data_IF_988637366324
#
_entry.id   IF_988637366324
#
_cell.length_a   1.000
_cell.length_b   1.000
_cell.length_c   1.000
_cell.angle_alpha   90.00
_cell.angle_beta   90.00
_cell.angle_gamma   90.00
#
_symmetry.space_group_name_H-M   'P 1'
#
loop_
_entity.id
_entity.type
_entity.pdbx_description
1 polymer ?
#
# COMPACT_ATOMS: atom_id res chain seq x y z
N UNK A 1 -6.09 -18.12 -12.66
CA UNK A 1 -4.54 -17.52 -12.37
C UNK A 1 -4.59 -16.65 -11.25
N UNK A 2 -3.55 -16.45 -9.96
CA UNK A 2 -3.48 -15.31 -8.91
C UNK A 2 -2.03 -14.74 -9.37
N UNK A 3 -2.17 -13.23 -9.63
CA UNK A 3 -1.51 -11.96 -10.10
C UNK A 3 -1.31 -11.25 -8.33
N UNK A 4 -0.25 -11.21 -7.56
CA UNK A 4 0.15 -9.86 -7.07
C UNK A 4 0.62 -8.65 -7.31
N UNK A 5 0.26 -7.52 -6.57
CA UNK A 5 0.89 -6.05 -7.16
C UNK A 5 1.03 -5.81 -5.41
N UNK A 6 2.20 -5.82 -5.48
CA UNK A 6 3.07 -4.88 -3.88
C UNK A 6 4.06 -4.37 -3.97
N UNK A 7 4.47 -3.49 -2.79
CA UNK A 7 5.41 -2.08 -3.35
C UNK A 7 6.82 -3.13 -2.63
N UNK A 8 7.96 -2.57 -3.12
CA UNK A 8 9.01 -3.06 -2.50
C UNK A 8 9.60 -2.32 -1.44
N UNK A 9 9.32 -0.76 -1.45
CA UNK A 9 10.19 0.09 -0.22
C UNK A 9 9.31 0.41 0.71
N UNK A 10 9.20 2.10 1.05
CA UNK A 10 8.33 2.59 1.80
C UNK A 10 6.30 2.67 1.78
N UNK A 11 6.38 1.97 0.30
CA UNK A 11 4.98 2.66 0.11
C UNK A 11 5.17 3.43 -1.26
N UNK A 12 3.92 4.22 -1.57
CA UNK A 12 3.51 4.88 -2.54
C UNK A 12 4.69 4.78 -4.03
N UNK A 13 4.62 3.77 -4.38
CA UNK A 13 5.89 3.47 -5.18
C UNK A 13 4.77 3.15 -7.25
N UNK A 14 3.67 3.69 -6.60
CA UNK A 14 2.63 4.09 -8.06
C UNK A 14 2.02 2.48 -8.30
N UNK A 15 1.70 1.88 -7.54
CA UNK A 15 0.60 1.21 -7.27
C UNK A 15 -0.85 0.52 -8.26
N UNK A 16 -1.16 1.94 -7.76
CA UNK A 16 -2.56 2.27 -8.14
C UNK A 16 -2.54 2.23 -9.86
N UNK A 17 -1.45 2.73 -10.14
CA UNK A 17 -1.47 2.91 -11.83
C UNK A 17 -1.25 1.32 -12.08
N UNK A 18 -0.66 0.79 -11.86
CA UNK A 18 -0.10 -0.43 -12.15
C UNK A 18 -1.18 -1.58 -12.35
N UNK A 19 -1.84 -1.58 -10.71
CA UNK A 19 -3.11 -2.48 -10.32
C UNK A 19 -4.19 -2.07 -11.59
N UNK A 20 -4.45 -0.57 -11.72
CA UNK A 20 -5.66 -0.48 -12.72
C UNK A 20 -5.04 -0.71 -13.58
N UNK A 21 -4.13 -0.62 -14.64
CA UNK A 21 -3.70 -1.32 -15.83
C UNK A 21 -3.90 -2.79 -15.68
N UNK A 22 -3.45 -3.75 -14.65
CA UNK A 22 -3.87 -5.16 -14.51
C UNK A 22 -4.74 -5.67 -14.62
N UNK A 23 -6.04 -4.43 -13.76
CA UNK A 23 -7.40 -4.74 -13.86
C UNK A 23 -8.62 -5.16 -14.72
N UNK A 24 -8.01 -4.36 -15.53
CA UNK A 24 -8.69 -4.82 -17.08
C UNK A 24 -8.86 -5.94 -17.82
N UNK A 25 -7.36 -6.63 -17.82
CA UNK A 25 -7.28 -8.04 -17.69
C UNK A 25 -8.16 -9.05 -16.49
N UNK A 26 -8.38 -8.54 -15.23
CA UNK A 26 -8.97 -9.46 -14.53
C UNK A 26 -10.41 -9.31 -13.88
N UNK A 27 -10.92 -10.66 -13.83
CA UNK A 27 -12.18 -10.49 -13.44
C UNK A 27 -12.59 -10.65 -12.04
N UNK A 28 -11.57 -10.59 -11.32
CA UNK A 28 -11.68 -10.41 -10.17
C UNK A 28 -10.45 -9.48 -9.12
N UNK A 29 -10.35 -8.44 -8.54
CA UNK A 29 -9.66 -7.67 -7.91
C UNK A 29 -9.83 -7.43 -6.16
N UNK A 30 -8.58 -8.25 -5.75
CA UNK A 30 -9.03 -8.13 -3.73
C UNK A 30 -8.06 -7.60 -3.40
N UNK A 31 -8.53 -6.31 -2.43
CA UNK A 31 -7.95 -6.24 -1.36
C UNK A 31 -7.73 -7.14 -0.11
N UNK A 32 -6.65 -7.25 -0.15
CA UNK A 32 -6.36 -8.19 1.11
C UNK A 32 -5.64 -7.93 2.38
N UNK A 33 -5.31 -6.64 2.05
CA UNK A 33 -4.70 -6.09 3.81
C UNK A 33 -4.73 -4.55 3.86
N UNK A 34 -4.30 -3.76 4.94
CA UNK A 34 -4.60 -2.90 5.29
C UNK A 34 -5.82 -1.94 5.52
N UNK A 35 -5.71 -1.07 5.20
CA UNK A 35 -7.05 0.40 5.61
C UNK A 35 -7.55 1.41 5.27
N UNK A 36 -8.27 1.85 5.55
CA UNK A 36 -8.03 3.60 5.04
C UNK A 36 -6.83 4.45 5.08
N UNK A 37 -6.28 4.05 5.78
CA UNK A 37 -4.87 4.85 5.73
C UNK A 37 -3.79 5.49 4.70
N UNK A 38 -4.24 4.34 3.45
CA UNK A 38 -3.35 4.81 2.17
C UNK A 38 -4.19 5.20 0.91
N UNK A 39 -3.37 6.04 0.89
CA UNK A 39 -5.22 5.98 -0.50
C UNK A 39 -3.95 6.12 -2.05
N UNK A 40 -5.04 5.16 -3.49
CA UNK A 40 -4.58 4.91 -4.27
C UNK A 40 -5.00 5.81 -5.29
N UNK A 41 -3.72 6.26 -6.00
CA UNK A 41 -4.61 7.86 -7.46
C UNK A 41 -4.39 6.75 -8.51
N UNK A 42 -5.67 6.96 -8.68
CA UNK A 42 -5.86 6.22 -10.31
C UNK A 42 -5.99 7.66 -11.48
N UNK A 43 -5.80 7.34 -12.02
CA UNK A 43 -6.17 8.73 -13.39
C UNK A 43 -6.81 7.64 -14.87
N UNK A 44 -8.02 8.23 -14.90
CA UNK A 44 -8.81 7.19 -16.13
C UNK A 44 -9.42 8.12 -16.64
N UNK A 45 -10.36 7.47 -17.52
CA UNK A 45 -11.48 8.41 -18.09
C UNK A 45 -12.71 9.53 -17.37
N UNK A 46 -12.71 8.66 -16.24
CA UNK A 46 -13.82 9.58 -15.66
C UNK A 46 -13.28 10.18 -14.74
N UNK A 47 -11.77 10.59 -14.75
CA UNK A 47 -10.56 11.49 -13.94
C UNK A 47 -9.76 11.13 -13.05
N UNK A 48 -9.56 11.58 -12.15
CA UNK A 48 -8.47 11.90 -11.27
C UNK A 48 -9.35 11.30 -9.82
N UNK A 49 -8.89 10.11 -9.14
CA UNK A 49 -9.55 9.51 -8.06
C UNK A 49 -8.36 8.87 -6.69
N UNK A 50 -8.85 9.15 -5.57
CA UNK A 50 -8.28 8.44 -4.69
C UNK A 50 -8.68 8.10 -3.59
N UNK A 51 -8.51 6.34 -3.93
CA UNK A 51 -9.11 5.16 -3.04
C UNK A 51 -8.44 5.01 -2.10
N UNK A 52 -9.22 4.58 -1.09
CA UNK A 52 -8.53 4.27 0.02
C UNK A 52 -8.95 2.74 0.75
N UNK A 53 -10.59 2.73 0.27
CA UNK A 53 -11.03 1.41 0.80
C UNK A 53 -11.35 0.79 -0.24
N UNK A 54 -11.65 0.69 -1.66
CA UNK A 54 -12.01 0.21 -2.32
C UNK A 54 -10.91 -0.02 -3.88
N UNK A 55 -11.19 -1.98 -3.74
CA UNK A 55 -10.07 -1.71 -5.08
C UNK A 55 -10.32 -1.26 -6.55
N UNK A 56 -8.98 -1.35 -7.21
CA UNK A 56 -8.78 -0.48 -8.34
C UNK A 56 -9.81 -0.99 -9.36
N UNK A 57 -10.32 -1.96 -9.39
CA UNK A 57 -11.34 -3.07 -10.28
C UNK A 57 -12.29 -2.32 -10.68
N UNK A 58 -12.63 -1.11 -9.48
CA UNK A 58 -14.11 -0.87 -9.68
C UNK A 58 -14.53 0.27 -10.57
N UNK A 59 -13.49 0.71 -11.30
CA UNK A 59 -14.11 1.09 -12.73
C UNK A 59 -13.76 0.64 -14.06
N UNK A 60 -14.39 -1.14 -13.65
CA UNK A 60 -14.57 -1.91 -14.98
C UNK A 60 -15.90 -2.64 -15.00
N UNK A 61 -16.72 -2.70 -15.63
CA UNK A 61 -17.65 -3.14 -15.37
C UNK A 61 -17.79 -5.01 -14.96
N UNK A 62 -17.09 -5.33 -16.16
CA UNK A 62 -16.60 -6.91 -16.08
C UNK A 62 -15.96 -7.79 -14.80
N UNK A 63 -15.67 -6.06 -13.82
CA UNK A 63 -14.87 -7.05 -12.48
C UNK A 63 -15.11 -6.84 -11.49
N UNK A 64 -15.22 -7.83 -10.75
CA UNK A 64 -15.89 -7.72 -9.08
C UNK A 64 -14.81 -7.65 -8.28
N UNK A 65 -14.86 -6.43 -7.37
CA UNK A 65 -14.57 -6.00 -6.46
C UNK A 65 -14.36 -6.67 -4.87
N UNK A 66 -13.50 -7.38 -4.66
CA UNK A 66 -13.60 -7.76 -2.99
C UNK A 66 -12.94 -6.79 -1.82
N UNK A 67 -13.06 -6.90 -1.09
CA UNK A 67 -12.87 -6.29 0.45
C UNK A 67 -12.34 -7.69 0.79
N UNK A 68 -10.86 -8.42 0.86
CA UNK A 68 -10.95 -9.99 1.91
C UNK A 68 -11.15 -9.93 3.13
N UNK A 69 -10.64 -10.71 3.74
CA UNK A 69 -10.89 -11.11 5.17
C UNK A 69 -9.86 -9.98 5.87
N UNK A 70 -8.29 -9.96 5.27
CA UNK A 70 -7.56 -9.75 5.82
C UNK A 70 -7.48 -7.87 5.95
N UNK A 71 -8.61 -7.18 5.50
CA UNK A 71 -8.28 -5.50 5.59
C UNK A 71 -8.93 -5.05 7.05
N UNK A 72 -8.63 -4.06 7.56
CA UNK A 72 -8.96 -3.31 8.30
C UNK A 72 -10.16 -2.44 7.84
N UNK A 73 -11.68 -3.02 7.70
CA UNK A 73 -12.72 -2.47 7.52
C UNK A 73 -13.19 -0.95 7.82
N UNK A 74 -13.19 0.08 7.31
CA UNK A 74 -13.89 1.03 7.96
C UNK A 74 -15.35 1.06 6.84
N UNK A 75 -16.15 0.94 7.65
CA UNK A 75 -17.50 1.20 6.73
C UNK A 75 -17.41 2.38 5.88
N UNK A 76 -18.13 3.50 7.09
CA UNK A 76 -18.45 4.60 6.44
C UNK A 76 -18.02 4.82 5.18
N UNK A 77 -16.00 5.18 5.43
CA UNK A 77 -15.22 5.44 3.94
C UNK A 77 -15.74 4.38 3.47
N UNK A 78 -15.68 3.18 3.18
CA UNK A 78 -16.07 2.61 1.99
C UNK A 78 -17.20 2.59 1.52
N UNK A 79 -18.22 2.81 2.07
CA UNK A 79 -19.69 3.31 1.45
C UNK A 79 -19.71 5.04 0.87
N UNK A 80 -19.04 5.61 2.08
CA UNK A 80 -18.49 7.28 1.20
C UNK A 80 -17.86 7.26 -0.67
N UNK A 81 -17.15 5.80 -0.56
CA UNK A 81 -16.21 5.96 -1.76
C UNK A 81 -16.91 5.49 -2.48
N UNK A 82 -18.10 4.45 -2.60
CA UNK A 82 -18.75 3.97 -3.46
C UNK A 82 -19.63 5.30 -4.16
N UNK A 83 -20.09 5.62 -3.19
CA UNK A 83 -21.18 7.15 -3.55
C UNK A 83 -20.16 8.02 -4.43
N UNK A 84 -19.25 8.79 -4.18
CA UNK A 84 -18.19 9.82 -4.68
C UNK A 84 -17.84 9.00 -6.31
N UNK A 85 -17.26 7.44 -6.65
CA UNK A 85 -17.21 7.28 -7.96
C UNK A 85 -18.76 7.28 -8.60
N UNK A 86 -19.84 6.58 -8.27
CA UNK A 86 -20.93 6.75 -8.84
C UNK A 86 -21.63 7.96 -9.25
N UNK A 87 -21.43 8.89 -7.98
CA UNK A 87 -21.89 10.79 -8.51
C UNK A 87 -21.19 11.23 -9.62
N UNK A 88 -19.45 10.54 -9.94
CA UNK A 88 -19.06 10.79 -11.59
C UNK A 88 -19.46 10.17 -12.59
N UNK A 89 -20.38 9.27 -12.72
CA UNK A 89 -20.69 8.55 -13.72
C UNK A 89 -19.95 7.61 -13.76
N UNK A 90 -19.38 6.89 -12.44
CA UNK A 90 -18.59 5.70 -13.07
C UNK A 90 -19.85 4.35 -12.63
N UNK A 91 -20.01 3.26 -13.61
CA UNK A 91 -21.57 2.44 -13.37
C UNK A 91 -20.99 1.73 -12.04
N UNK A 92 -22.17 1.64 -11.33
CA UNK A 92 -22.27 0.82 -9.79
C UNK A 92 -21.09 0.03 -9.94
N UNK A 93 -20.49 -0.54 -9.12
CA UNK A 93 -19.57 -1.79 -9.13
C UNK A 93 -20.01 -2.55 -8.34
N UNK A 94 -19.56 -4.13 -9.04
CA UNK A 94 -19.82 -5.40 -7.99
C UNK A 94 -18.81 -5.12 -7.04
N UNK A 95 -19.48 -5.09 -5.85
CA UNK A 95 -18.02 -5.06 -5.03
C UNK A 95 -18.80 -6.07 -3.95
N UNK A 96 -17.77 -7.56 -3.01
CA UNK A 96 -17.97 -7.71 -2.28
C UNK A 96 -17.08 -7.65 -0.67
N UNK A 97 -18.13 -7.91 0.29
CA UNK A 97 -17.21 -7.92 1.35
C UNK A 97 -17.24 -9.37 2.32
N UNK A 98 -16.09 -9.58 2.83
CA UNK A 98 -16.22 -10.44 3.68
C UNK A 98 -16.94 -10.45 4.28
N UNK A 99 -17.51 -11.66 5.25
CA UNK A 99 -18.12 -11.79 6.11
C UNK A 99 -17.50 -12.24 7.63
N UNK A 100 -15.99 -12.26 7.35
CA UNK A 100 -14.90 -12.53 8.20
C UNK A 100 -13.93 -11.66 8.47
N UNK A 101 -14.47 -10.05 7.30
CA UNK A 101 -13.66 -8.85 7.87
C UNK A 101 -13.46 -7.99 8.78
N UNK A 102 -12.56 -7.79 9.73
CA UNK A 102 -12.69 -7.30 10.79
C UNK A 102 -13.07 -5.85 11.06
N UNK A 103 -13.80 -4.94 11.49
CA UNK A 103 -14.18 -3.42 11.73
C UNK A 103 -13.59 -2.66 12.09
N UNK A 104 -13.68 -1.71 11.58
CA UNK A 104 -12.31 -0.38 12.38
C UNK A 104 -13.53 0.25 12.85
N UNK A 105 -13.47 0.11 14.40
CA UNK A 105 -14.26 0.70 15.24
C UNK A 105 -14.22 2.36 15.61
N UNK A 106 -15.34 2.87 15.70
CA UNK A 106 -15.13 4.49 15.96
C UNK A 106 -14.33 4.68 17.04
N UNK A 107 -13.63 3.63 18.40
CA UNK A 107 -13.06 4.36 19.12
C UNK A 107 -11.34 3.92 19.05
N UNK A 108 -10.87 2.96 17.78
CA UNK A 108 -10.01 2.93 17.23
C UNK A 108 -9.33 4.33 16.82
N UNK A 109 -10.23 5.14 15.93
CA UNK A 109 -9.31 6.30 15.53
C UNK A 109 -9.56 7.07 16.56
N UNK A 110 -10.44 7.12 17.55
CA UNK A 110 -10.12 7.93 19.28
C UNK A 110 -8.66 7.70 20.05
N UNK A 111 -8.31 6.37 19.98
CA UNK A 111 -7.27 5.84 20.63
C UNK A 111 -6.13 6.09 19.75
N UNK A 112 -5.92 5.85 18.36
CA UNK A 112 -4.84 6.40 17.19
C UNK A 112 -4.25 7.70 17.66
N UNK A 113 -6.01 8.61 17.67
CA UNK A 113 -5.90 10.38 17.99
C UNK A 113 -5.11 10.42 19.22
N UNK A 114 -5.31 9.92 20.42
CA UNK A 114 -5.19 9.90 21.59
C UNK A 114 -3.70 9.82 22.22
N UNK A 115 -3.12 8.53 21.71
CA UNK A 115 -2.02 8.05 21.51
C UNK A 115 -0.83 8.77 20.98
N UNK A 116 -1.11 9.48 19.39
CA UNK A 116 -0.20 10.54 19.04
C UNK A 116 -0.38 11.49 20.00
N UNK A 117 -0.98 12.41 20.23
CA UNK A 117 -0.99 13.64 21.21
C UNK A 117 -0.29 13.27 22.57
N UNK A 118 -0.02 11.67 23.33
CA UNK A 118 0.62 11.38 24.18
C UNK A 118 1.40 11.17 23.96
N UNK A 119 2.17 10.90 23.04
CA UNK A 119 3.34 10.52 22.74
C UNK A 119 4.16 12.11 21.96
N UNK A 120 3.38 12.76 21.99
CA UNK A 120 3.78 14.30 21.65
C UNK A 120 4.91 14.99 19.99
N UNK A 121 6.41 14.74 20.68
CA UNK A 121 7.41 15.27 19.68
C UNK A 121 8.19 13.79 19.62
N UNK A 122 7.36 12.38 20.28
CA UNK A 122 7.89 11.04 19.94
C UNK A 122 6.65 10.64 19.01
N UNK A 123 5.95 11.00 18.98
CA UNK A 123 4.31 10.13 17.60
C UNK A 123 5.32 9.85 16.48
N UNK A 124 4.64 8.78 16.35
CA UNK A 124 5.24 7.47 14.80
C UNK A 124 4.41 8.58 13.66
N UNK A 125 3.79 9.46 13.70
CA UNK A 125 3.48 10.26 12.62
C UNK A 125 1.87 9.19 11.96
N UNK A 126 1.11 8.99 13.08
CA UNK A 126 0.38 8.22 12.52
C UNK A 126 -0.92 9.15 11.30
N UNK A 127 -1.68 8.17 10.67
CA UNK A 127 -2.55 8.91 9.47
C UNK A 127 -3.86 9.48 10.23
N UNK A 128 -4.09 8.76 11.74
CA UNK A 128 -4.86 8.52 12.62
C UNK A 128 -6.49 8.24 11.89
N UNK A 129 -6.20 7.06 11.21
CA UNK A 129 -7.41 5.99 10.98
C UNK A 129 -7.64 5.07 11.69
N UNK A 130 -7.16 4.48 12.60
CA UNK A 130 -7.34 3.48 13.63
C UNK A 130 -6.39 2.47 13.40
N UNK A 131 -5.57 2.32 12.61
CA UNK A 131 -5.13 0.93 12.11
C UNK A 131 -3.95 0.23 13.41
N UNK A 132 -3.44 0.96 14.34
CA UNK A 132 -2.55 0.20 15.20
C UNK A 132 -3.74 -0.38 16.55
N UNK A 133 -4.42 0.82 16.66
CA UNK A 133 -5.42 0.38 17.66
C UNK A 133 -6.38 -0.87 17.27
N UNK A 134 -6.67 -0.94 16.22
CA UNK A 134 -7.56 -1.79 15.14
C UNK A 134 -6.94 -3.62 15.13
N UNK A 135 -5.31 -3.56 14.80
CA UNK A 135 -4.70 -4.48 14.90
C UNK A 135 -4.50 -5.08 16.27
N UNK A 136 -4.45 -4.28 17.28
CA UNK A 136 -3.53 -4.27 18.89
C UNK A 136 -5.39 -5.28 19.08
N UNK A 137 -6.73 -4.85 19.17
CA UNK A 137 -7.77 -5.39 19.28
C UNK A 137 -8.16 -6.74 18.54
N UNK A 138 -7.39 -6.80 17.13
CA UNK A 138 -7.75 -7.79 16.54
C UNK A 138 -6.83 -8.99 16.90
N UNK A 139 -5.49 -8.54 17.22
CA UNK A 139 -4.58 -10.05 17.77
C UNK A 139 -5.02 -10.23 19.82
N UNK A 140 -5.51 -9.20 20.15
CA UNK A 140 -5.93 -9.33 21.41
C UNK A 140 -7.63 -10.33 21.19
N UNK A 141 -7.73 -10.11 20.33
CA UNK A 141 -9.23 -11.23 19.94
C UNK A 141 -10.68 -10.13 20.71
N UNK A 142 -10.40 -9.35 20.68
CA UNK A 142 -11.54 -8.60 21.21
C UNK A 142 -12.24 -7.48 19.90
N UNK A 143 -11.57 -7.81 18.85
CA UNK A 143 -12.04 -7.06 17.64
C UNK A 143 -13.36 -7.30 17.19
N UNK A 144 -13.89 -6.72 15.67
CA UNK A 144 -15.39 -7.30 16.09
C UNK A 144 -15.32 -7.64 14.35
N UNK A 145 -15.68 -9.03 13.85
CA UNK A 145 -15.88 -9.24 12.46
C UNK A 145 -17.38 -8.55 11.83
N UNK A 146 -17.59 -8.46 10.49
CA UNK A 146 -18.66 -8.05 9.62
C UNK A 146 -19.83 -9.23 10.04
N UNK A 147 -19.75 -10.44 10.34
CA UNK A 147 -20.67 -10.92 10.42
C UNK A 147 -21.57 -11.24 11.66
N UNK A 148 -20.47 -10.57 12.83
CA UNK A 148 -21.46 -10.25 14.11
C UNK A 148 -21.94 -8.92 14.38
N UNK A 149 -22.47 -8.17 13.18
CA UNK A 149 -23.26 -7.20 13.33
C UNK A 149 -24.63 -7.89 12.82
N UNK A 150 -25.33 -8.95 12.61
CA UNK A 150 -26.09 -10.10 12.35
C UNK A 150 -26.37 -10.53 13.62
N UNK A 151 -26.09 -10.75 14.49
CA UNK A 151 -25.74 -11.49 15.98
C UNK A 151 -26.28 -10.26 17.06
N UNK A 152 -27.29 -10.16 16.89
CA UNK A 152 -27.70 -8.41 17.92
C UNK A 152 -27.44 -8.89 19.31
N UNK A 153 -27.78 -10.02 19.97
CA UNK A 153 -27.78 -10.11 21.81
C UNK A 153 -26.22 -10.42 21.97
N UNK A 154 -25.83 -11.07 20.74
CA UNK A 154 -23.74 -11.57 20.90
C UNK A 154 -23.21 -10.23 20.67
N UNK A 155 -23.81 -9.20 20.00
CA UNK A 155 -22.49 -7.58 19.35
C UNK A 155 -22.55 -7.15 20.73
N UNK A 156 -24.45 -6.63 21.34
CA UNK A 156 -24.58 -6.03 22.85
C UNK A 156 -23.43 -6.51 23.78
N UNK A 157 -23.69 -8.38 24.00
CA UNK A 157 -23.13 -8.50 25.14
C UNK A 157 -21.34 -8.31 25.28
N UNK A 158 -20.63 -8.30 23.86
CA UNK A 158 -19.78 -8.34 23.22
C UNK A 158 -18.90 -6.68 23.41
N UNK A 159 -19.37 -5.31 23.29
CA UNK A 159 -19.64 -4.62 23.38
C UNK A 159 -19.50 -3.86 24.51
N UNK A 160 -20.31 -4.16 25.96
CA UNK A 160 -20.31 -4.05 26.67
C UNK A 160 -18.97 -4.07 27.43
N UNK A 161 -18.55 -5.84 27.38
CA UNK A 161 -17.02 -6.39 27.94
C UNK A 161 -15.83 -5.20 26.98
N UNK A 162 -16.18 -5.23 26.10
CA UNK A 162 -14.96 -3.80 25.19
C UNK A 162 -14.83 -3.10 26.03
N UNK A 163 -16.01 -2.10 25.95
CA UNK A 163 -16.00 -0.57 26.92
C UNK A 163 -15.87 -0.62 28.32
N UNK A 164 -16.10 -1.77 28.95
CA UNK A 164 -14.78 -1.79 30.16
C UNK A 164 -13.89 -1.63 30.30
N UNK A 165 -13.20 -2.10 29.38
CA UNK A 165 -11.96 -2.17 29.20
C UNK A 165 -10.90 -1.08 28.33
N UNK A 166 -12.08 -0.67 27.37
CA UNK A 166 -11.16 0.58 26.85
C UNK A 166 -11.82 1.74 27.65
N UNK A 167 -12.44 1.92 28.51
CA UNK A 167 -12.55 2.75 29.31
C UNK A 167 -11.83 3.36 30.34
N UNK A 168 -11.39 1.75 30.96
CA UNK A 168 -9.95 2.00 32.00
C UNK A 168 -9.12 2.96 30.95
N UNK A 169 -8.31 2.18 29.92
CA UNK A 169 -7.36 3.42 29.36
C UNK A 169 -8.11 5.17 28.97
N UNK A 170 -9.37 4.49 28.63
CA UNK A 170 -9.60 6.24 28.31
C UNK A 170 -9.66 7.12 29.60
N UNK A 171 -10.31 6.70 30.63
CA UNK A 171 -10.14 7.67 32.06
C UNK A 171 -8.94 7.49 32.26
N UNK A 172 -8.07 6.54 32.65
CA UNK A 172 -7.10 6.67 33.26
C UNK A 172 -5.57 6.57 32.52
N UNK A 173 -5.71 6.41 31.42
CA UNK A 173 -4.40 6.67 31.10
C UNK A 173 -4.29 8.04 30.00
N UNK A 174 -5.55 8.35 29.19
CA UNK A 174 -5.95 9.36 28.48
C UNK A 174 -6.22 10.38 29.00
N UNK A 175 -7.31 10.22 29.78
CA UNK A 175 -7.93 11.25 30.60
C UNK A 175 -9.06 11.93 29.70
N UNK A 176 -9.93 10.85 28.66
CA UNK A 176 -10.65 11.40 28.18
C UNK A 176 -12.05 10.43 28.07
N UNK A 177 -13.09 11.09 27.67
CA UNK A 177 -14.74 11.05 27.94
C UNK A 177 -14.75 9.07 27.71
N UNK A 178 -15.63 8.51 28.56
CA UNK A 178 -15.59 7.00 28.49
C UNK A 178 -16.61 6.87 27.28
N UNK A 179 -16.51 5.48 26.67
CA UNK A 179 -17.28 4.91 25.43
C UNK A 179 -18.95 4.62 26.54
N UNK A 180 -20.17 4.70 25.52
CA UNK A 180 -21.51 3.81 25.73
C UNK A 180 -21.73 3.06 24.88
N UNK A 181 -22.02 1.93 25.33
CA UNK A 181 -21.83 0.46 25.02
C UNK A 181 -23.05 0.86 23.89
N UNK A 182 -24.14 1.41 24.44
CA UNK A 182 -25.92 1.80 23.99
C UNK A 182 -25.46 2.47 22.09
N UNK A 183 -24.98 3.60 22.26
CA UNK A 183 -24.36 4.32 21.46
C UNK A 183 -23.77 3.53 20.17
N UNK A 184 -22.52 2.81 20.75
CA UNK A 184 -22.10 1.97 19.60
C UNK A 184 -22.89 0.80 19.66
N UNK A 185 -23.94 -0.06 20.21
CA UNK A 185 -24.52 -0.61 19.20
C UNK A 185 -25.51 -0.09 18.21
N UNK A 186 -26.04 1.04 18.89
CA UNK A 186 -26.77 1.78 17.50
C UNK A 186 -25.91 2.28 16.41
N UNK A 187 -24.52 2.40 16.55
CA UNK A 187 -23.95 3.07 15.60
C UNK A 187 -23.62 2.00 14.78
N UNK A 188 -23.01 0.74 15.36
CA UNK A 188 -23.25 -0.64 14.38
C UNK A 188 -24.47 -1.49 13.87
N UNK A 189 -25.59 -1.01 14.05
CA UNK A 189 -27.13 -1.41 13.13
C UNK A 189 -26.97 -0.49 12.49
N UNK A 190 -26.05 1.12 12.49
CA UNK A 190 -25.89 1.65 11.31
C UNK A 190 -25.16 1.27 10.27
N UNK A 191 -24.16 0.49 10.56
CA UNK A 191 -22.89 0.14 10.16
C UNK A 191 -23.60 -1.11 9.60
N UNK A 192 -24.53 -2.11 9.64
CA UNK A 192 -25.59 -3.37 9.57
C UNK A 192 -25.92 -2.82 8.29
N UNK A 193 -27.15 -1.93 8.31
CA UNK A 193 -27.41 -1.32 7.31
C UNK A 193 -26.55 -1.23 6.04
N UNK A 194 -25.59 -0.21 6.39
CA UNK A 194 -24.75 -0.19 4.93
C UNK A 194 -24.03 -0.54 4.53
N UNK A 195 -23.35 -2.00 4.88
CA UNK A 195 -22.62 -3.24 4.24
C UNK A 195 -23.46 -4.04 4.05
N UNK A 196 -24.75 -4.60 4.90
CA UNK A 196 -25.99 -5.86 4.27
C UNK A 196 -25.58 -5.80 3.18
N UNK A 197 -25.93 -5.49 1.92
CA UNK A 197 -26.19 -6.08 0.66
C UNK A 197 -24.56 -6.14 -0.24
N UNK A 198 -23.30 -5.94 0.29
CA UNK A 198 -22.42 -6.76 -0.15
C UNK A 198 -21.16 -7.41 0.67
N UNK A 199 -21.88 -7.85 2.04
CA UNK A 199 -21.95 -9.43 2.68
C UNK A 199 -21.91 -10.04 2.29
N UNK A 200 -20.98 -11.44 1.82
CA UNK A 200 -20.71 -12.55 1.55
C UNK A 200 -19.39 -13.69 1.91
N UNK A 201 -19.51 -14.88 1.75
CA UNK A 201 -18.53 -15.65 1.90
C UNK A 201 -17.68 -15.67 0.48
N UNK A 202 -16.46 -14.40 0.83
CA UNK A 202 -15.74 -13.88 -0.03
C UNK A 202 -14.86 -15.67 -0.46
N UNK A 203 -14.13 -16.24 0.41
CA UNK A 203 -13.51 -17.31 0.27
C UNK A 203 -14.01 -18.37 -0.53
N UNK A 204 -15.33 -18.75 0.00
CA UNK A 204 -16.20 -19.61 -1.06
C UNK A 204 -16.03 -19.30 -2.45
N UNK A 205 -16.20 -17.93 -2.46
CA UNK A 205 -17.02 -17.19 -3.72
C UNK A 205 -15.53 -17.22 -4.49
N UNK A 206 -14.72 -16.75 -3.99
CA UNK A 206 -13.18 -17.11 -4.63
C UNK A 206 -12.42 -18.49 -4.94
N UNK A 207 -12.85 -19.43 -4.09
CA UNK A 207 -12.38 -21.00 -4.44
C UNK A 207 -13.24 -21.15 -5.66
N UNK A 208 -14.70 -20.93 -5.83
CA UNK A 208 -15.01 -21.08 -6.92
C UNK A 208 -14.56 -20.43 -8.40
N UNK A 209 -14.52 -19.20 -7.85
CA UNK A 209 -14.08 -18.54 -9.36
C UNK A 209 -12.29 -18.96 -9.44
N UNK A 210 -11.30 -19.84 -8.87
CA UNK A 210 -10.28 -20.02 -9.15
C UNK A 210 -10.30 -21.42 -9.82
N UNK A 211 -11.33 -22.07 -9.49
CA UNK A 211 -11.83 -23.47 -10.10
C UNK A 211 -12.52 -23.12 -11.35
N UNK A 212 -13.42 -22.26 -11.58
CA UNK A 212 -13.83 -21.82 -13.18
C UNK A 212 -12.62 -21.14 -14.15
N UNK A 213 -11.25 -21.12 -13.45
CA UNK A 213 -10.47 -20.26 -14.34
C UNK A 213 -9.94 -18.85 -14.01
N UNK A 214 -10.94 -18.17 -13.30
CA UNK A 214 -11.08 -17.20 -13.24
C UNK A 214 -9.76 -16.46 -12.92
N UNK A 215 -9.46 -15.22 -13.40
CA UNK A 215 -8.35 -14.44 -12.80
C UNK A 215 -8.34 -13.50 -11.61
N UNK A 216 -7.49 -13.43 -10.87
CA UNK A 216 -7.75 -12.85 -9.93
C UNK A 216 -6.13 -11.62 -9.53
N UNK A 217 -6.54 -10.68 -9.50
CA UNK A 217 -5.80 -9.74 -8.89
C UNK A 217 -5.43 -9.21 -7.53
N UNK A 218 -4.36 -9.53 -6.70
CA UNK A 218 -4.47 -9.33 -5.48
C UNK A 218 -3.58 -7.39 -5.36
N UNK A 219 -4.20 -6.78 -4.58
CA UNK A 219 -4.05 -5.57 -4.54
C UNK A 219 -3.45 -5.25 -3.27
N UNK A 220 -1.99 -5.06 -3.14
CA UNK A 220 -1.35 -4.68 -1.83
C UNK A 220 -1.14 -3.21 -1.53
N UNK A 221 -1.38 -3.04 -0.22
CA UNK A 221 -1.35 -1.95 0.26
C UNK A 221 0.39 -1.49 1.25
N UNK A 222 0.97 -0.06 0.83
CA UNK A 222 1.91 0.32 1.38
C UNK A 222 3.12 -0.32 0.97
N UNK A 223 4.70 -0.91 1.33
CA UNK A 223 5.42 -1.95 0.75
C UNK A 223 6.32 -2.43 1.68
N UNK A 224 7.47 -3.19 1.74
CA UNK A 224 8.10 -4.56 2.52
C UNK A 224 8.49 -3.60 3.54
N UNK A 225 9.18 -2.64 3.68
CA UNK A 225 9.78 -1.59 4.09
C UNK A 225 8.88 -1.10 5.73
N UNK A 226 7.65 -1.53 5.45
CA UNK A 226 6.17 -1.00 6.19
C UNK A 226 5.77 -2.40 6.99
N UNK A 227 6.52 -3.43 6.34
CA UNK A 227 5.75 -4.66 7.56
C UNK A 227 6.39 -4.69 8.55
N UNK A 228 5.28 -5.32 9.75
CA UNK A 228 5.63 -5.27 11.08
C UNK A 228 6.81 -5.95 10.92
N UNK A 229 7.03 -7.31 10.40
CA UNK A 229 7.89 -8.09 10.51
C UNK A 229 9.05 -8.04 10.19
N UNK A 230 9.20 -7.58 8.93
CA UNK A 230 10.94 -7.29 8.40
C UNK A 230 10.80 -6.05 7.67
N UNK A 231 9.81 -4.99 8.42
CA UNK A 231 10.06 -3.60 8.16
C UNK A 231 11.13 -2.46 8.52
N UNK A 232 11.01 -1.20 8.85
CA UNK A 232 11.74 -0.53 9.72
C UNK A 232 11.04 -0.33 11.31
N UNK A 233 10.77 -1.78 11.56
CA UNK A 233 10.02 -1.45 13.06
C UNK A 233 11.05 -0.80 13.76
N UNK A 234 10.40 0.29 14.94
CA UNK A 234 8.95 0.37 14.92
C UNK A 234 8.02 1.24 13.87
N UNK A 235 8.49 1.69 12.69
CA UNK A 235 7.95 2.98 11.88
C UNK A 235 7.93 2.54 10.77
N UNK A 236 6.69 1.15 11.31
CA UNK A 236 6.12 0.16 10.37
C UNK A 236 4.35 0.62 10.27
N UNK A 237 3.22 -0.35 9.10
CA UNK A 237 2.16 -0.27 9.72
C UNK A 237 2.01 -1.50 10.29
N UNK A 238 0.88 -1.61 11.09
CA UNK A 238 0.06 -3.19 11.61
C UNK A 238 -0.17 -4.21 10.77
N UNK A 239 -0.12 -3.73 9.34
CA UNK A 239 -1.08 -4.99 8.57
C UNK A 239 0.46 -5.25 7.51
N UNK A 240 0.83 -7.23 7.51
CA UNK A 240 1.98 -7.58 6.86
C UNK A 240 1.84 -7.11 5.08
N UNK A 241 2.58 -6.38 4.50
CA UNK A 241 2.39 -5.82 3.18
C UNK A 241 2.81 -6.82 2.45
N UNK A 242 3.16 -7.82 2.84
CA UNK A 242 3.98 -8.82 1.75
C UNK A 242 2.54 -9.88 0.93
N UNK A 243 3.31 -9.55 -0.74
CA UNK A 243 2.51 -10.92 -0.77
C UNK A 243 1.84 -11.80 -0.67
N UNK A 244 2.79 -12.76 0.17
CA UNK A 244 2.37 -13.86 0.82
C UNK A 244 1.19 -13.83 1.83
N UNK A 245 1.05 -12.18 2.56
CA UNK A 245 0.16 -12.70 3.00
C UNK A 245 -1.51 -12.41 2.28
N UNK A 246 -1.23 -11.69 0.66
CA UNK A 246 -2.64 -12.09 -0.01
C UNK A 246 -3.34 -13.58 0.24
N UNK A 247 -2.57 -14.71 0.20
CA UNK A 247 -3.18 -16.02 0.58
C UNK A 247 -4.17 -15.56 1.54
N UNK A 248 -3.75 -15.42 2.78
CA UNK A 248 -4.22 -15.48 4.12
C UNK A 248 -5.49 -14.35 3.96
N UNK A 249 -5.47 -13.21 3.55
CA UNK A 249 -6.35 -11.69 3.68
C UNK A 249 -7.23 -12.07 2.48
N UNK A 250 -6.95 -12.96 1.62
CA UNK A 250 -8.04 -13.27 0.51
C UNK A 250 -8.98 -14.70 0.99
N UNK A 251 -7.93 -15.61 1.77
CA UNK A 251 -8.74 -17.02 1.85
C UNK A 251 -8.87 -18.01 0.85
N UNK A 252 -7.03 -18.01 0.08
CA UNK A 252 -6.98 -18.41 -0.83
C UNK A 252 -5.54 -19.39 -0.60
N UNK A 253 -5.24 -20.58 -1.20
CA UNK A 253 -4.68 -21.31 -1.29
C UNK A 253 -3.03 -20.58 -1.93
N UNK A 254 -1.94 -20.40 -0.73
CA UNK A 254 -0.89 -19.61 -1.10
C UNK A 254 0.29 -20.30 -2.28
N UNK A 255 -0.12 -21.49 -3.01
CA UNK A 255 0.10 -21.42 -4.54
C UNK A 255 -0.22 -21.82 -5.37
N UNK A 256 -1.64 -20.68 -5.21
CA UNK A 256 -2.46 -20.20 -6.67
C UNK A 256 -1.26 -18.56 -6.65
N UNK A 257 -0.72 -17.89 -5.69
CA UNK A 257 -0.24 -16.57 -6.17
C UNK A 257 1.03 -16.71 -7.14
N UNK A 258 1.04 -17.27 -8.63
CA UNK A 258 1.53 -17.20 -8.90
C UNK A 258 2.74 -16.27 -10.35
N UNK A 259 2.41 -15.01 -10.27
CA UNK A 259 2.69 -13.94 -10.61
C UNK A 259 2.75 -12.84 -9.58
N UNK A 260 4.28 -12.06 -9.00
CA UNK A 260 4.27 -10.95 -7.76
C UNK A 260 4.71 -9.82 -9.02
N UNK A 261 4.10 -8.97 -9.24
CA UNK A 261 4.39 -7.84 -9.75
C UNK A 261 4.74 -6.88 -8.33
N UNK A 262 6.39 -6.89 -8.00
CA UNK A 262 6.80 -5.61 -7.03
C UNK A 262 6.82 -4.53 -8.01
N UNK A 263 6.38 -3.00 -7.42
CA UNK A 263 6.76 -1.78 -7.71
C UNK A 263 7.89 -1.33 -6.93
N UNK A 264 8.75 -0.78 -7.91
CA UNK A 264 9.54 -0.12 -7.44
C UNK A 264 9.47 1.30 -8.05
N UNK A 265 10.10 2.41 -7.51
CA UNK A 265 9.72 3.76 -7.94
C UNK A 265 11.80 4.13 -8.62
N UNK A 266 11.56 4.67 -9.61
CA UNK A 266 12.81 4.85 -10.00
C UNK A 266 14.20 5.96 -9.49
N UNK A 267 13.11 6.72 -7.98
CA UNK A 267 13.88 7.40 -6.76
C UNK A 267 13.31 6.88 -5.62
N UNK A 268 13.51 6.88 -4.37
CA UNK A 268 13.23 6.82 -3.12
C UNK A 268 12.03 7.56 -2.27
N UNK A 269 11.10 7.55 -2.41
CA UNK A 269 10.29 8.66 -1.10
C UNK A 269 9.59 7.49 0.21
N UNK A 270 9.55 8.36 0.83
CA UNK A 270 8.80 7.66 2.41
C UNK A 270 7.79 9.27 3.04
N UNK A 271 6.94 8.70 4.09
CA UNK A 271 6.28 9.22 3.87
C UNK A 271 6.28 8.74 6.19
N UNK A 272 6.50 9.50 7.09
CA UNK A 272 7.04 9.91 8.47
C UNK A 272 7.95 9.14 8.95
N UNK A 273 8.33 9.09 9.82
CA UNK A 273 9.39 8.38 10.49
C UNK A 273 10.12 7.03 10.23
N UNK A 274 11.48 6.94 10.63
CA UNK A 274 12.85 5.81 10.47
C UNK A 274 13.47 6.31 9.63
N UNK A 275 14.07 5.05 9.66
CA UNK A 275 15.35 5.13 8.35
C UNK A 275 15.37 4.93 7.18
N UNK A 276 15.89 5.90 6.68
CA UNK A 276 15.82 6.60 5.42
C UNK A 276 17.24 6.76 4.64
N UNK A 277 18.16 5.31 4.36
CA UNK A 277 19.58 5.70 4.50
C UNK A 277 19.73 6.37 2.95
N UNK A 278 19.45 6.36 2.19
CA UNK A 278 19.35 7.36 0.93
C UNK A 278 19.17 8.82 0.73
N UNK A 279 18.16 9.09 1.90
CA UNK A 279 17.64 10.15 1.92
C UNK A 279 18.43 11.67 1.55
N UNK A 280 17.71 12.33 0.94
CA UNK A 280 18.15 13.66 0.65
C UNK A 280 17.97 14.94 1.10
N UNK A 281 18.12 15.87 1.26
CA UNK A 281 17.95 17.82 2.00
C UNK A 281 18.23 18.64 1.12
N UNK A 282 17.34 19.44 1.56
CA UNK A 282 17.76 21.06 0.77
C UNK A 282 17.30 20.83 -0.65
N UNK A 283 17.59 21.28 -1.33
CA UNK A 283 17.28 21.86 -2.66
C UNK A 283 17.33 21.07 -3.57
N UNK A 284 17.86 20.19 -3.61
CA UNK A 284 18.21 18.57 -4.49
C UNK A 284 16.50 18.05 -4.22
N UNK A 285 16.38 17.68 -2.74
CA UNK A 285 15.34 16.76 -2.63
C UNK A 285 13.88 17.85 -2.54
N UNK A 286 13.61 19.29 -2.48
CA UNK A 286 12.97 20.08 -2.75
C UNK A 286 12.50 19.59 -4.28
N UNK A 287 13.61 20.08 -5.37
CA UNK A 287 13.34 20.06 -6.58
C UNK A 287 12.34 18.78 -6.87
N UNK A 288 13.31 17.72 -6.38
CA UNK A 288 13.06 16.17 -6.61
C UNK A 288 11.52 15.84 -6.24
N UNK A 289 10.94 16.57 -5.32
CA UNK A 289 9.78 16.14 -4.64
C UNK A 289 8.65 17.27 -5.53
N UNK A 290 8.74 18.69 -5.80
CA UNK A 290 8.33 19.16 -6.64
C UNK A 290 8.00 18.55 -8.48
N UNK A 291 8.99 17.63 -8.75
CA UNK A 291 8.80 17.00 -10.32
C UNK A 291 8.32 16.22 -10.14
N UNK A 292 8.06 14.97 -9.15
CA UNK A 292 8.01 13.65 -8.48
C UNK A 292 6.25 13.84 -8.46
N UNK A 293 5.43 12.90 -9.16
CA UNK A 293 4.31 11.95 -9.46
C UNK A 293 3.49 13.10 -10.88
N UNK A 294 2.42 13.03 -10.56
CA UNK A 294 1.25 14.27 -10.88
C UNK A 294 0.86 15.03 -9.77
N UNK A 295 1.88 16.11 -9.35
CA UNK A 295 1.24 17.36 -8.39
C UNK A 295 2.39 17.33 -7.35
N UNK A 296 3.59 16.63 -7.26
CA UNK A 296 4.44 16.25 -6.59
C UNK A 296 4.43 15.08 -5.76
N UNK A 297 5.18 15.12 -4.92
CA UNK A 297 5.83 13.88 -4.10
C UNK A 297 4.70 14.22 -2.29
N UNK A 298 4.25 14.51 -2.22
CA UNK A 298 2.78 14.84 -1.33
C UNK A 298 1.89 13.70 -0.69
N UNK A 299 1.45 13.68 0.28
CA UNK A 299 0.65 12.19 0.86
C UNK A 299 -0.23 12.27 0.38
N UNK A 300 -1.03 11.57 -0.12
CA UNK A 300 -2.67 11.49 -0.87
C UNK A 300 -3.47 12.05 0.24
N UNK A 301 -3.60 11.07 1.72
CA UNK A 301 -4.27 11.64 2.60
C UNK A 301 -4.18 12.81 3.18
N UNK A 302 -2.82 13.47 3.57
CA UNK A 302 -2.70 14.18 4.88
C UNK A 302 -1.97 15.10 3.76
N UNK A 303 -1.57 15.22 2.73
CA UNK A 303 -1.00 16.15 2.10
C UNK A 303 0.38 16.67 2.66
N UNK A 304 1.38 15.84 3.64
CA UNK A 304 2.43 15.48 3.93
C UNK A 304 3.73 16.20 3.06
N UNK A 305 4.20 16.78 2.94
CA UNK A 305 5.49 16.17 1.96
C UNK A 305 6.24 15.44 2.45
N UNK A 306 6.62 14.37 1.38
CA UNK A 306 7.18 13.32 0.98
C UNK A 306 9.13 13.49 1.21
N UNK A 307 9.17 12.75 2.43
CA UNK A 307 11.27 12.68 2.44
C UNK A 307 11.69 11.68 0.96
N UNK A 308 12.38 12.55 0.38
CA UNK A 308 13.08 12.30 -0.55
C UNK A 308 14.35 11.55 -0.77
N UNK A 309 14.93 10.72 -1.47
CA UNK A 309 16.43 10.27 -1.63
C UNK A 309 16.77 9.27 -3.38
N UNK A 310 17.66 8.92 -3.14
CA UNK A 310 17.97 8.19 -4.41
C UNK A 310 17.47 7.08 -4.58
N UNK A 311 17.06 6.29 -5.37
CA UNK A 311 17.23 4.89 -6.07
C UNK A 311 18.07 4.26 -4.78
N UNK A 312 17.27 3.20 -4.00
CA UNK A 312 17.83 2.53 -2.92
C UNK A 312 18.34 1.13 -3.53
N UNK A 313 19.61 0.80 -4.27
CA UNK A 313 19.61 -0.99 -4.38
C UNK A 313 19.12 -1.75 -3.19
N UNK A 314 20.30 -1.62 -2.31
CA UNK A 314 20.46 -2.51 -1.12
C UNK A 314 18.79 -2.81 -0.49
N UNK A 315 18.00 -1.77 -0.39
CA UNK A 315 16.22 -1.64 0.36
C UNK A 315 15.51 -2.56 -0.80
N UNK A 316 15.76 -1.85 -2.41
CA UNK A 316 14.73 -2.77 -3.29
C UNK A 316 14.94 -4.25 -3.47
N UNK A 317 16.39 -4.94 -3.22
CA UNK A 317 16.55 -5.73 -3.46
C UNK A 317 15.83 -6.34 -2.28
N UNK A 318 16.10 -6.10 -0.95
CA UNK A 318 15.52 -6.96 0.12
C UNK A 318 14.40 -7.12 0.16
N UNK A 319 13.31 -6.30 -0.75
CA UNK A 319 11.95 -5.67 -0.67
C UNK A 319 11.59 -6.61 -1.57
N UNK A 320 12.45 -6.79 -2.77
CA UNK A 320 12.06 -8.13 -4.08
C UNK A 320 12.10 -9.17 -3.54
N UNK A 321 12.84 -9.19 -2.70
CA UNK A 321 13.19 -10.99 -2.07
C UNK A 321 12.36 -11.28 -1.39
N UNK A 322 11.64 -10.62 -0.74
CA UNK A 322 10.43 -11.07 0.49
C UNK A 322 9.70 -11.06 -0.04
N UNK A 323 9.13 -10.28 -0.82
CA UNK A 323 7.92 -10.14 -1.77
C UNK A 323 8.11 -11.52 -2.68
N UNK A 324 9.27 -11.83 -3.12
CA UNK A 324 8.86 -13.74 -4.06
C UNK A 324 8.83 -12.91 -5.48
N UNK A 325 9.56 -11.92 -5.57
CA UNK A 325 8.95 -11.23 -7.16
C UNK A 325 9.29 -12.21 -8.35
N UNK A 326 8.30 -12.03 -9.26
CA UNK A 326 8.14 -12.64 -10.66
C UNK A 326 8.80 -11.48 -11.49
N UNK A 327 7.99 -10.33 -10.94
CA UNK A 327 8.01 -9.07 -12.22
C UNK A 327 8.60 -8.23 -11.35
N UNK A 328 9.34 -7.19 -11.59
CA UNK A 328 9.22 -5.56 -11.40
C UNK A 328 8.66 -4.53 -12.50
N UNK A 329 7.80 -3.81 -11.77
CA UNK A 329 6.97 -2.51 -12.75
C UNK A 329 7.74 -1.06 -12.12
N UNK A 330 8.89 -0.54 -12.72
CA UNK A 330 9.86 0.61 -12.24
C UNK A 330 9.01 1.77 -12.76
N UNK A 331 8.51 2.31 -11.92
CA UNK A 331 7.61 3.66 -12.30
C UNK A 331 8.04 5.40 -12.28
N UNK A 332 8.00 6.33 -12.34
CA UNK A 332 8.08 7.78 -12.60
C UNK A 332 9.47 7.92 -13.18
N UNK A 333 9.62 6.89 -14.23
CA UNK A 333 11.30 6.95 -14.61
C UNK A 333 11.20 8.57 -15.59
N UNK A 334 10.56 9.27 -16.02
CA UNK A 334 10.31 10.28 -16.26
C UNK A 334 10.34 11.75 -15.66
N UNK A 335 10.40 11.52 -14.40
CA UNK A 335 10.49 12.34 -12.93
C UNK A 335 12.29 12.94 -13.10
N UNK A 336 13.17 11.42 -13.70
CA UNK A 336 14.65 11.90 -13.61
C UNK A 336 15.31 12.77 -14.53
N UNK A 337 14.02 13.00 -15.68
CA UNK A 337 14.97 13.54 -17.08
C UNK A 337 15.16 14.85 -16.81
N UNK A 338 15.59 15.43 -15.70
CA UNK A 338 15.96 16.98 -15.32
C UNK A 338 17.49 16.74 -15.35
N UNK A 339 18.07 15.75 -14.73
CA UNK A 339 18.92 15.42 -14.11
C UNK A 339 20.16 15.27 -14.85
N UNK A 340 21.66 15.71 -15.03
CA UNK A 340 22.53 15.85 -15.54
C UNK A 340 23.73 14.19 -15.04
N UNK A 341 23.75 14.24 -14.05
CA UNK A 341 23.56 13.04 -13.70
C UNK A 341 22.79 12.67 -12.21
N UNK A 342 22.84 11.14 -12.03
CA UNK A 342 21.68 10.62 -10.99
C UNK A 342 22.76 9.96 -10.13
N UNK A 343 22.46 9.46 -8.83
CA UNK A 343 23.28 9.10 -7.91
C UNK A 343 22.12 7.99 -7.48
N UNK A 344 23.02 6.66 -7.15
CA UNK A 344 22.13 5.60 -6.70
C UNK A 344 23.13 4.78 -5.59
N UNK A 345 21.92 4.38 -4.64
CA UNK A 345 22.43 3.65 -3.45
C UNK A 345 23.02 2.54 -3.84
N UNK A 346 23.91 1.95 -3.88
CA UNK A 346 24.43 0.64 -4.27
C UNK A 346 25.11 -0.29 -3.01
N UNK A 347 25.19 0.37 -1.74
CA UNK A 347 25.74 0.05 -0.04
C UNK A 347 25.11 0.86 0.78
N UNK A 348 25.71 0.14 1.70
CA UNK A 348 25.49 0.56 3.08
C UNK A 348 26.83 0.88 3.86
N UNK A 349 27.20 1.91 4.76
CA UNK A 349 28.64 1.89 4.83
C UNK A 349 28.24 1.72 6.50
N UNK A 350 28.27 0.97 7.24
CA UNK A 350 28.34 0.58 8.75
C UNK A 350 29.26 0.42 9.59
N UNK A 351 29.48 1.08 10.10
CA UNK A 351 30.57 0.99 11.32
C UNK A 351 31.65 0.92 10.90
N UNK A 352 32.34 1.33 9.43
CA UNK A 352 33.45 1.50 8.36
C UNK A 352 33.54 0.28 7.70
N UNK A 353 32.12 -0.64 7.62
CA UNK A 353 32.33 -1.92 6.89
C UNK A 353 30.83 -1.69 5.87
N UNK A 354 31.38 -2.34 4.30
CA UNK A 354 30.60 -1.64 3.70
C UNK A 354 29.16 -2.98 3.15
N UNK A 355 28.23 -2.94 2.70
CA UNK A 355 27.20 -4.10 2.53
C UNK A 355 26.36 -4.02 1.85
N UNK A 356 25.92 -4.74 1.12
CA UNK A 356 24.60 -4.99 0.32
C UNK A 356 23.40 -5.61 0.83
N UNK A 357 23.63 -6.38 1.86
CA UNK A 357 22.54 -6.75 2.87
C UNK A 357 21.79 -5.79 3.40
N UNK A 358 20.70 -5.81 3.59
CA UNK A 358 19.37 -4.93 4.16
C UNK A 358 19.73 -5.10 5.67
N UNK A 359 20.17 -4.14 6.50
CA UNK A 359 20.52 -4.72 8.16
C UNK A 359 19.19 -4.41 8.95
N UNK A 360 19.12 -4.62 9.92
CA UNK A 360 18.02 -4.23 10.88
C UNK A 360 17.83 -2.84 11.26
N UNK A 361 16.68 -2.72 12.24
CA UNK A 361 16.49 -0.91 12.12
C UNK A 361 17.37 -0.09 13.16
N UNK A 362 18.55 -1.02 14.18
CA UNK A 362 19.83 -0.63 14.78
C UNK A 362 20.76 -0.27 14.23
N UNK A 363 20.76 -0.75 13.11
CA UNK A 363 22.46 -0.78 12.23
C UNK A 363 21.86 0.51 11.33
N UNK A 364 20.36 0.02 10.85
CA UNK A 364 20.00 1.33 9.42
C UNK A 364 20.27 2.67 10.15
N UNK A 365 20.11 2.69 11.32
CA UNK A 365 19.98 4.02 11.84
C UNK A 365 21.49 4.58 11.99
N UNK A 366 22.22 3.83 12.03
CA UNK A 366 24.01 4.14 11.53
C UNK A 366 24.81 4.15 10.71
N UNK A 367 23.53 4.13 9.16
CA UNK A 367 24.23 3.94 7.71
C UNK A 367 24.33 5.11 7.51
N UNK A 368 25.18 4.79 6.61
CA UNK A 368 25.62 5.87 5.24
C UNK A 368 25.35 5.15 3.77
N UNK A 369 25.30 5.81 2.90
CA UNK A 369 24.75 5.18 1.26
C UNK A 369 26.16 5.23 0.74
N UNK A 370 26.07 4.13 0.31
CA UNK A 370 27.48 4.21 -0.79
C UNK A 370 26.73 4.26 -2.16
N UNK A 371 27.53 5.39 -2.62
CA UNK A 371 26.79 6.41 -4.17
C UNK A 371 27.35 5.97 -5.06
N UNK A 372 26.89 5.33 -6.33
CA UNK A 372 27.74 5.61 -7.94
C UNK A 372 26.98 6.25 -8.33
N UNK A 373 27.10 7.65 -9.15
CA UNK A 373 26.53 8.28 -10.30
C UNK A 373 26.47 7.62 -11.62
N UNK A 374 25.68 7.95 -11.46
CA UNK A 374 25.28 7.52 -13.22
C UNK A 374 24.83 8.56 -14.28
N UNK A 375 25.50 8.48 -15.54
CA UNK A 375 24.90 9.78 -16.09
C UNK A 375 23.22 10.15 -16.25
N UNK A 376 22.64 11.08 -16.64
CA UNK A 376 21.43 11.71 -16.68
C UNK A 376 21.29 11.97 -18.09
N UNK A 377 20.00 11.55 -18.89
CA UNK A 377 19.33 11.39 -20.01
C UNK A 377 19.18 12.88 -20.54
N UNK A 378 19.04 13.67 -19.48
CA UNK A 378 18.14 15.35 -20.14
C UNK A 378 17.48 15.71 -20.68
N UNK A 379 16.15 15.00 -20.98
CA UNK A 379 14.97 15.19 -22.06
C UNK A 379 13.83 14.40 -21.86
N UNK A 380 12.58 15.01 -22.27
CA UNK A 380 11.47 14.07 -21.85
C UNK A 380 11.45 12.59 -22.46
N UNK A 381 10.58 11.92 -21.68
CA UNK A 381 10.71 10.70 -22.41
C UNK A 381 8.90 10.16 -22.43
N UNK A 382 8.27 11.10 -21.81
CA UNK A 382 6.97 10.97 -22.12
C UNK A 382 6.49 10.51 -23.70
N UNK A 383 5.58 9.52 -23.52
CA UNK A 383 4.96 9.41 -24.81
C UNK A 383 5.92 8.17 -25.70
N UNK A 384 7.20 8.15 -25.01
CA UNK A 384 7.73 6.98 -25.67
C UNK A 384 7.36 5.17 -25.53
N UNK A 385 6.99 4.55 -26.61
CA UNK A 385 6.42 3.25 -26.02
C UNK A 385 6.89 1.89 -26.00
N UNK A 386 8.85 1.90 -26.77
CA UNK A 386 9.36 1.07 -26.93
C UNK A 386 10.57 1.29 -25.91
N UNK A 387 11.00 0.54 -25.51
CA UNK A 387 12.37 0.39 -24.62
C UNK A 387 13.34 0.66 -25.81
N UNK A 388 13.50 0.26 -26.93
CA UNK A 388 14.74 0.43 -27.19
C UNK A 388 14.87 2.17 -28.02
N UNK A 389 13.31 2.68 -27.46
CA UNK A 389 13.38 4.17 -28.32
C UNK A 389 14.07 5.23 -27.00
N UNK A 390 13.55 4.53 -25.92
CA UNK A 390 14.32 5.75 -24.64
C UNK A 390 16.10 6.03 -24.85
N UNK A 391 16.61 7.31 -24.47
CA UNK A 391 17.47 7.62 -24.61
C UNK A 391 18.57 6.53 -23.93
N UNK A 392 19.71 6.42 -24.42
CA UNK A 392 20.99 5.20 -24.03
C UNK A 392 21.04 5.04 -22.39
N UNK A 393 21.30 6.38 -22.11
CA UNK A 393 21.72 6.62 -21.14
C UNK A 393 20.57 5.95 -19.53
N UNK A 394 18.97 6.48 -20.61
CA UNK A 394 18.06 5.62 -19.27
C UNK A 394 18.04 4.69 -19.75
N UNK A 395 18.26 4.33 -20.66
CA UNK A 395 18.40 2.37 -21.00
C UNK A 395 19.15 1.96 -20.16
N UNK A 396 20.21 2.45 -19.55
CA UNK A 396 21.63 1.82 -19.16
C UNK A 396 21.22 2.02 -17.80
N UNK A 397 20.53 3.24 -16.92
CA UNK A 397 20.01 3.10 -15.68
C UNK A 397 19.05 2.08 -15.07
N UNK A 398 17.77 2.14 -16.17
CA UNK A 398 17.11 0.92 -15.96
C UNK A 398 17.77 -0.08 -16.15
N UNK A 399 19.14 -0.34 -16.74
CA UNK A 399 19.63 -2.37 -16.95
C UNK A 399 20.60 -2.80 -15.79
N UNK A 400 21.13 -1.21 -15.41
CA UNK A 400 21.84 -1.12 -13.79
C UNK A 400 21.20 -1.38 -12.63
N UNK A 401 19.64 -0.40 -12.65
CA UNK A 401 18.98 -0.88 -11.46
C UNK A 401 18.81 -2.24 -11.75
N UNK A 402 18.02 -3.05 -12.66
CA UNK A 402 17.66 -4.48 -12.99
C UNK A 402 19.29 -5.42 -12.48
N UNK A 403 20.04 -5.59 -12.71
CA UNK A 403 21.23 -6.00 -12.50
C UNK A 403 21.65 -5.65 -11.24
N UNK A 404 21.95 -4.81 -10.16
CA UNK A 404 21.53 -4.46 -8.60
C UNK A 404 20.72 -5.23 -7.53
N UNK A 405 19.78 -4.93 -8.15
CA UNK A 405 18.73 -5.72 -7.27
C UNK A 405 18.33 -7.51 -7.77
N UNK A 406 18.56 -7.97 -9.29
CA UNK A 406 18.65 -9.01 -9.22
C UNK A 406 17.17 -9.35 -9.72
N UNK A 407 16.28 -8.60 -10.14
CA UNK A 407 14.53 -9.14 -10.48
C UNK A 407 14.48 -8.53 -11.82
N UNK A 408 13.89 -9.45 -12.52
CA UNK A 408 13.42 -8.92 -14.04
C UNK A 408 12.56 -7.35 -13.96
N UNK A 409 13.12 -6.40 -14.65
CA UNK A 409 12.43 -5.06 -15.01
C UNK A 409 11.40 -5.40 -16.21
N UNK A 410 10.12 -5.92 -15.85
CA UNK A 410 9.46 -6.21 -17.30
C UNK A 410 7.86 -4.84 -17.45
N UNK A 411 8.29 -4.14 -16.75
CA UNK A 411 7.46 -3.12 -17.15
C UNK A 411 8.31 -1.44 -16.51
N UNK A 412 8.24 -0.51 -17.20
CA UNK A 412 8.97 0.85 -17.18
C UNK A 412 7.87 1.71 -17.55
N UNK A 413 7.23 2.68 -16.56
CA UNK A 413 6.74 3.97 -16.37
C UNK A 413 7.24 5.06 -16.93
N UNK A 414 7.18 5.24 -17.91
CA UNK A 414 7.26 6.79 -18.54
C UNK A 414 6.98 7.63 -18.16
N UNK A 415 5.65 7.67 -17.60
CA UNK A 415 4.57 9.22 -17.42
C UNK A 415 3.21 8.61 -16.43
N UNK A 416 2.14 9.57 -15.70
CA UNK A 416 1.47 9.60 -15.14
C UNK A 416 0.19 8.69 -16.06
N UNK A 417 -0.02 9.17 -17.12
CA UNK A 417 -0.98 7.86 -17.78
C UNK A 417 -0.93 6.91 -17.82
N UNK A 418 -1.91 5.79 -17.98
CA UNK A 418 -2.19 4.43 -17.99
C UNK A 418 -1.40 3.92 -18.99
N UNK A 419 -1.77 4.76 -20.23
CA UNK A 419 -1.01 4.48 -21.60
C UNK A 419 0.46 4.39 -21.10
N UNK A 420 1.00 4.90 -20.27
CA UNK A 420 2.29 5.53 -20.25
C UNK A 420 3.02 4.18 -19.70
N UNK A 421 3.04 3.32 -20.34
CA UNK A 421 4.04 2.08 -19.52
C UNK A 421 4.67 1.36 -20.85
N UNK A 422 5.77 0.92 -20.60
CA UNK A 422 6.49 0.24 -21.59
C UNK A 422 6.89 -0.71 -21.30
N UNK A 423 6.52 -2.22 -22.18
CA UNK A 423 6.60 -3.36 -21.68
C UNK A 423 7.97 -3.93 -22.20
N UNK A 424 8.79 -4.63 -21.35
CA UNK A 424 10.05 -5.14 -21.98
C UNK A 424 10.12 -6.58 -21.83
N UNK A 425 11.01 -6.98 -22.87
CA UNK A 425 11.42 -8.51 -22.08
C UNK A 425 13.04 -8.01 -21.31
N UNK A 426 13.37 -8.62 -20.01
CA UNK A 426 14.17 -8.60 -18.80
C UNK A 426 15.08 -9.82 -19.70
N UNK A 427 16.79 -9.83 -19.34
CA UNK A 427 17.71 -10.45 -19.58
C UNK A 427 17.35 -11.63 -18.27
N UNK A 428 16.99 -11.31 -17.18
CA UNK A 428 16.92 -11.83 -16.14
C UNK A 428 15.24 -12.70 -16.12
N UNK A 429 14.38 -12.44 -17.24
CA UNK A 429 13.01 -13.28 -16.85
C UNK A 429 13.00 -14.72 -17.13
N UNK A 430 12.44 -15.53 -16.06
CA UNK A 430 12.23 -16.78 -16.67
C UNK A 430 10.95 -17.59 -17.57
#
# INVERSE_FOLDING_TARGET
>A
MVKAVVGANWGDEGKGKITDMLAEKADIVVRFQGGANAGHTIVNRYGKFALHSLPSGVFYGHTTSIIGNGVALNIPILVNEIKSITDRNVPMPRILVSDRCQIVMPYHILFDQYEEERLGGKSFGSTKSGIAPFYSDKYAKIGFQVNELFEEEALKEKLDRVCETKNVLLEHLYHKPTLNSEELFATMQEYKDMIAPYVCDTSSYLQKALQEGKTVLLEGQLGTLKDPDHGIYPMVTSSSTLAAYGAIGAGIPPYEIKQIVTVCKAYSSAVGAGAFVSEIFGDEADELRKRGGDGGEFGATTGRPRRMGWFDCVASKYGCRLQGTTDVAFTVLDVLGYLDEIPVCVGYEIDGEVTTDFPVTCRLERAKPVLKVLPGWKCEIRGIKKFEELPENCRKYVEFIEEQIGYPITMVSNGPGREDIIYRKSPLGR
#
